data_IF_072832944589
#
_entry.id   IF_072832944589
#
_cell.length_a   1.000
_cell.length_b   1.000
_cell.length_c   1.000
_cell.angle_alpha   90.00
_cell.angle_beta   90.00
_cell.angle_gamma   90.00
#
_symmetry.space_group_name_H-M   'P 1'
#
loop_
_entity.id
_entity.type
_entity.pdbx_description
1 polymer ?
#
# COMPACT_ATOMS: atom_id res chain seq x y z
N UNK A 1 21.66 2.56 -20.98
CA UNK A 1 20.77 1.13 -20.83
C UNK A 1 21.94 0.09 -20.71
N UNK A 2 21.87 -0.78 -19.49
CA UNK A 2 22.85 -1.39 -18.83
C UNK A 2 22.92 -2.83 -19.24
N UNK A 3 24.06 -3.50 -20.42
CA UNK A 3 23.64 -4.96 -20.96
C UNK A 3 23.40 -5.88 -19.65
N UNK A 4 22.30 -6.58 -19.82
CA UNK A 4 22.28 -7.97 -18.54
C UNK A 4 22.67 -9.31 -19.37
N UNK A 5 23.73 -9.04 -20.11
CA UNK A 5 24.67 -10.66 -20.41
C UNK A 5 25.20 -11.25 -19.46
N UNK A 6 24.60 -11.95 -19.21
CA UNK A 6 25.57 -13.17 -17.75
C UNK A 6 25.93 -14.00 -18.46
N UNK A 7 27.38 -13.99 -18.68
CA UNK A 7 28.30 -15.34 -19.20
C UNK A 7 27.45 -16.57 -19.12
N UNK A 8 27.03 -17.21 -19.94
CA UNK A 8 26.93 -18.60 -19.91
C UNK A 8 28.07 -19.90 -19.70
N UNK A 9 28.34 -20.54 -18.61
CA UNK A 9 29.48 -21.23 -18.22
C UNK A 9 29.84 -22.09 -19.86
N UNK A 10 31.59 -22.38 -19.84
CA UNK A 10 32.21 -23.18 -20.93
C UNK A 10 31.20 -24.92 -20.95
N UNK A 11 31.18 -25.10 -22.28
CA UNK A 11 30.52 -26.14 -22.56
C UNK A 11 31.54 -26.77 -23.71
N UNK A 12 32.15 -27.88 -23.36
CA UNK A 12 32.54 -28.91 -24.38
C UNK A 12 32.35 -29.08 -25.77
N UNK A 13 32.58 -28.67 -26.51
CA UNK A 13 31.92 -29.09 -27.44
C UNK A 13 31.73 -30.50 -27.66
N UNK A 14 32.86 -31.47 -27.54
CA UNK A 14 32.72 -32.69 -28.15
C UNK A 14 31.61 -33.54 -26.98
N UNK A 15 31.41 -33.06 -25.86
CA UNK A 15 30.04 -34.10 -24.74
C UNK A 15 29.17 -33.28 -24.88
N UNK A 16 29.07 -31.82 -25.21
CA UNK A 16 27.86 -30.92 -24.35
C UNK A 16 27.49 -30.96 -22.73
N UNK A 17 28.40 -31.41 -22.16
CA UNK A 17 28.08 -31.26 -20.46
C UNK A 17 28.89 -29.80 -20.09
N UNK A 18 28.66 -29.45 -19.16
CA UNK A 18 28.88 -28.32 -18.52
C UNK A 18 30.52 -28.40 -17.64
N UNK A 19 31.65 -27.85 -18.16
CA UNK A 19 32.58 -28.11 -17.48
C UNK A 19 32.53 -27.42 -16.16
N UNK A 20 32.18 -27.94 -15.20
CA UNK A 20 32.55 -27.22 -13.27
C UNK A 20 33.72 -27.93 -13.39
N UNK A 21 34.58 -27.38 -13.78
CA UNK A 21 36.26 -27.98 -12.97
C UNK A 21 36.31 -26.88 -11.81
N UNK A 22 35.96 -27.83 -10.84
CA UNK A 22 36.54 -27.81 -9.41
C UNK A 22 36.57 -29.23 -9.18
N UNK A 23 37.45 -29.65 -8.94
CA UNK A 23 37.89 -30.83 -8.30
C UNK A 23 36.81 -31.20 -6.73
N UNK A 24 36.85 -32.58 -6.79
CA UNK A 24 36.59 -33.13 -5.60
C UNK A 24 38.02 -34.27 -5.30
N UNK A 25 38.40 -35.29 -4.16
CA UNK A 25 37.81 -35.09 -2.86
C UNK A 25 38.73 -34.85 -1.32
N UNK A 26 38.43 -34.12 -0.73
CA UNK A 26 39.04 -34.05 0.82
C UNK A 26 37.92 -34.01 2.33
N UNK A 27 37.53 -35.44 2.44
CA UNK A 27 36.64 -35.55 3.31
C UNK A 27 37.42 -35.26 5.07
N UNK A 28 37.35 -33.65 5.15
CA UNK A 28 37.87 -33.62 6.68
C UNK A 28 36.89 -33.50 7.82
N UNK A 29 36.14 -34.73 7.47
CA UNK A 29 35.13 -34.66 8.78
C UNK A 29 35.63 -33.83 10.22
N UNK A 30 35.02 -32.34 10.25
CA UNK A 30 35.16 -31.72 11.67
C UNK A 30 33.93 -31.68 12.06
N UNK A 31 33.30 -31.75 13.66
CA UNK A 31 32.44 -32.22 14.07
C UNK A 31 31.38 -30.83 14.32
N UNK A 32 31.80 -29.73 13.27
CA UNK A 32 31.35 -28.48 13.30
C UNK A 32 30.65 -28.43 12.21
N UNK A 33 31.07 -29.08 11.38
CA UNK A 33 30.45 -29.07 9.89
C UNK A 33 28.79 -29.73 9.86
N UNK A 34 29.01 -31.02 10.47
CA UNK A 34 27.61 -31.58 10.50
C UNK A 34 26.30 -30.71 11.02
N UNK A 35 26.93 -30.34 12.03
CA UNK A 35 25.83 -28.97 12.93
C UNK A 35 25.18 -28.23 12.36
N UNK A 36 26.15 -27.39 11.31
CA UNK A 36 26.11 -26.58 10.26
C UNK A 36 25.00 -26.78 9.71
N UNK A 37 25.52 -28.17 8.90
CA UNK A 37 24.45 -28.61 7.75
C UNK A 37 23.43 -29.44 8.36
N UNK A 38 22.97 -30.05 9.45
CA UNK A 38 21.59 -29.93 10.34
C UNK A 38 20.82 -28.73 10.42
N UNK A 39 21.48 -27.46 10.56
CA UNK A 39 20.76 -26.45 10.91
C UNK A 39 20.19 -25.83 9.21
N UNK A 40 21.23 -25.96 8.75
CA UNK A 40 20.68 -25.82 7.28
C UNK A 40 19.64 -26.41 6.78
N UNK A 41 19.43 -28.01 6.88
CA UNK A 41 18.65 -28.83 6.81
C UNK A 41 17.36 -28.51 7.00
N UNK A 42 17.03 -28.28 8.28
CA UNK A 42 16.16 -27.65 9.13
C UNK A 42 15.46 -26.26 8.71
N UNK A 43 16.43 -25.22 8.43
CA UNK A 43 16.38 -23.75 7.57
C UNK A 43 15.25 -24.54 6.39
N UNK A 44 16.03 -25.31 5.49
CA UNK A 44 15.19 -25.72 4.22
C UNK A 44 13.60 -26.02 4.56
N UNK A 45 13.63 -27.58 5.41
CA UNK A 45 12.34 -28.09 5.84
C UNK A 45 11.19 -26.90 6.16
N UNK A 46 11.94 -25.72 7.29
CA UNK A 46 11.01 -24.85 7.09
C UNK A 46 10.34 -24.17 6.48
N UNK A 47 11.40 -23.56 5.44
CA UNK A 47 11.32 -22.57 4.38
C UNK A 47 10.11 -22.90 3.50
N UNK A 48 10.36 -24.50 3.15
CA UNK A 48 9.66 -25.70 2.39
C UNK A 48 8.03 -25.57 3.02
N UNK A 49 8.22 -25.76 4.42
CA UNK A 49 6.62 -26.12 5.10
C UNK A 49 5.85 -24.42 4.76
N UNK A 50 6.59 -23.39 4.73
CA UNK A 50 6.25 -22.15 4.80
C UNK A 50 5.49 -21.79 3.17
N UNK A 51 6.29 -22.11 2.10
CA UNK A 51 5.94 -21.87 1.03
C UNK A 51 4.76 -22.82 0.57
N UNK A 52 5.01 -24.02 1.08
CA UNK A 52 3.47 -24.56 1.29
C UNK A 52 2.00 -24.35 1.68
N UNK A 53 2.36 -23.79 2.80
CA UNK A 53 0.89 -23.27 3.77
C UNK A 53 0.68 -21.90 2.95
N UNK A 54 2.10 -20.77 2.38
CA UNK A 54 1.34 -20.04 1.40
C UNK A 54 0.51 -20.59 0.60
N UNK A 55 0.98 -21.23 -0.51
CA UNK A 55 0.32 -22.24 -1.59
C UNK A 55 -0.81 -22.35 -1.60
N UNK A 56 -1.39 -22.83 -0.07
CA UNK A 56 -2.16 -23.67 0.01
C UNK A 56 -3.13 -22.54 0.84
N UNK A 57 -3.10 -21.50 1.64
CA UNK A 57 -3.56 -19.78 1.45
C UNK A 57 -4.20 -19.54 -0.11
N UNK A 58 -3.27 -19.42 -0.72
CA UNK A 58 -3.52 -19.20 -1.54
C UNK A 58 -4.76 -19.70 -2.90
N UNK A 59 -4.72 -20.73 -2.79
CA UNK A 59 -5.45 -22.09 -3.34
C UNK A 59 -6.68 -22.06 -2.70
N UNK A 60 -6.77 -21.86 -1.13
CA UNK A 60 -7.88 -21.70 -0.02
C UNK A 60 -8.74 -20.09 -0.97
N UNK A 61 -8.03 -19.09 -0.52
CA UNK A 61 -8.16 -17.66 -1.13
C UNK A 61 -8.98 -17.86 -2.72
N UNK A 62 -8.75 -18.86 -3.54
CA UNK A 62 -8.68 -18.95 -4.18
C UNK A 62 -10.21 -19.94 -4.97
N UNK A 63 -10.78 -20.69 -3.98
CA UNK A 63 -11.54 -21.58 -4.07
C UNK A 63 -12.54 -21.25 -3.60
N UNK A 64 -12.30 -19.78 -2.50
CA UNK A 64 -13.18 -18.86 -2.32
C UNK A 64 -13.79 -17.69 -3.01
N UNK A 65 -13.87 -17.75 -4.14
CA UNK A 65 -14.62 -16.81 -4.89
C UNK A 65 -15.74 -15.87 -4.09
N UNK A 66 -15.34 -14.74 -3.34
CA UNK A 66 -16.18 -13.88 -3.04
C UNK A 66 -16.95 -13.64 -4.12
N UNK A 67 -18.17 -13.54 -3.50
CA UNK A 67 -19.81 -13.64 -4.94
C UNK A 67 -18.87 -12.36 -6.17
N UNK A 68 -18.63 -12.82 -7.57
CA UNK A 68 -18.43 -12.20 -8.03
C UNK A 68 -19.29 -10.90 -8.13
N UNK A 69 -18.63 -10.18 -7.71
CA UNK A 69 -19.64 -8.84 -7.63
C UNK A 69 -19.62 -8.10 -9.27
N UNK A 70 -20.62 -7.80 -9.59
CA UNK A 70 -21.20 -7.68 -10.73
C UNK A 70 -20.06 -6.30 -10.89
N UNK A 71 -19.84 -5.86 -12.24
CA UNK A 71 -19.10 -4.46 -12.60
C UNK A 71 -19.59 -3.41 -12.65
N UNK A 72 -20.77 -3.85 -12.47
CA UNK A 72 -21.90 -2.33 -11.80
C UNK A 72 -21.59 -2.13 -10.28
N UNK A 73 -21.22 -3.28 -9.78
CA UNK A 73 -20.95 -3.16 -8.28
C UNK A 73 -20.02 -2.74 -7.99
N UNK A 74 -18.83 -3.19 -8.54
CA UNK A 74 -17.39 -2.74 -8.95
C UNK A 74 -17.18 -1.58 -8.72
N UNK A 75 -17.84 -0.88 -9.97
CA UNK A 75 -17.99 0.40 -10.83
C UNK A 75 -18.31 1.33 -9.01
N UNK A 76 -19.53 0.89 -8.93
CA UNK A 76 -20.41 2.04 -8.31
C UNK A 76 -19.47 2.52 -7.28
N UNK A 77 -19.11 0.85 -6.12
CA UNK A 77 -17.95 1.23 -5.20
C UNK A 77 -16.21 1.79 -5.25
N UNK A 78 -15.92 1.99 -6.81
CA UNK A 78 -15.45 2.29 -6.76
C UNK A 78 -15.38 4.23 -7.34
N UNK A 79 -16.83 4.32 -7.69
CA UNK A 79 -17.09 5.79 -7.70
C UNK A 79 -17.55 6.38 -5.96
N UNK A 80 -18.42 5.54 -5.47
CA UNK A 80 -18.42 5.92 -3.72
C UNK A 80 -17.36 6.25 -3.03
N UNK A 81 -16.11 5.48 -3.25
CA UNK A 81 -14.71 5.37 -2.81
C UNK A 81 -14.15 6.63 -3.09
N UNK A 82 -14.04 6.87 -4.58
CA UNK A 82 -13.90 8.33 -5.33
C UNK A 82 -14.27 9.69 -4.16
N UNK A 83 -15.75 9.43 -4.48
CA UNK A 83 -16.61 10.35 -4.11
C UNK A 83 -16.17 10.74 -2.38
N UNK A 84 -16.07 9.71 -1.70
CA UNK A 84 -15.89 9.61 -0.30
C UNK A 84 -14.51 10.16 0.04
N UNK A 85 -13.27 9.96 -0.90
CA UNK A 85 -12.18 10.40 -0.57
C UNK A 85 -12.06 11.88 -1.05
N UNK A 86 -12.81 12.49 -2.05
CA UNK A 86 -13.10 14.24 -2.41
C UNK A 86 -13.35 14.48 -1.09
N UNK A 87 -14.71 13.99 -0.78
CA UNK A 87 -15.33 14.81 -0.20
C UNK A 87 -15.01 14.97 1.46
N UNK A 88 -13.68 13.74 1.99
CA UNK A 88 -13.47 14.16 3.24
C UNK A 88 -12.06 15.45 2.75
N UNK A 89 -11.18 15.14 1.38
CA UNK A 89 -10.21 15.89 1.24
C UNK A 89 -10.97 17.32 1.42
N UNK A 90 -12.25 17.53 0.84
CA UNK A 90 -12.65 19.32 0.74
C UNK A 90 -13.56 19.50 1.96
N UNK A 91 -13.63 18.21 2.99
CA UNK A 91 -14.31 18.53 4.05
C UNK A 91 -13.89 19.42 4.85
N UNK A 92 -12.37 19.34 5.05
CA UNK A 92 -12.00 20.72 5.98
C UNK A 92 -11.38 21.67 5.37
N UNK A 93 -11.10 21.66 4.21
CA UNK A 93 -11.42 22.93 2.77
C UNK A 93 -12.24 23.47 2.91
N UNK A 94 -13.77 23.59 3.00
CA UNK A 94 -14.65 24.02 3.46
C UNK A 94 -15.39 24.28 4.67
N UNK A 95 -14.47 23.70 5.50
CA UNK A 95 -14.85 24.11 6.83
C UNK A 95 -14.12 25.46 7.17
N UNK A 96 -12.96 25.94 6.88
CA UNK A 96 -12.36 26.98 7.00
C UNK A 96 -12.24 27.80 5.02
N UNK A 97 -13.05 28.43 4.94
CA UNK A 97 -13.53 29.17 3.36
C UNK A 97 -12.92 30.52 4.13
N UNK A 98 -12.36 31.29 3.15
CA UNK A 98 -12.00 32.93 3.61
C UNK A 98 -14.04 33.72 3.46
N UNK A 99 -14.05 34.42 4.30
CA UNK A 99 -15.29 34.80 4.15
C UNK A 99 -15.34 35.69 2.43
N UNK A 100 -16.18 35.35 1.73
CA UNK A 100 -16.44 36.08 0.47
C UNK A 100 -16.89 37.49 1.14
N UNK A 101 -16.64 38.38 -0.37
CA UNK A 101 -16.73 39.99 -0.13
C UNK A 101 -18.38 40.28 0.25
N UNK A 102 -19.62 39.50 -0.47
CA UNK A 102 -20.51 39.88 0.11
C UNK A 102 -21.06 39.23 2.13
N UNK A 103 -20.11 37.79 2.31
CA UNK A 103 -20.16 37.72 3.27
C UNK A 103 -19.61 39.35 4.51
N UNK A 104 -18.17 39.48 3.85
CA UNK A 104 -18.02 40.39 4.73
C UNK A 104 -18.83 41.90 5.23
N UNK A 105 -19.38 42.10 3.80
CA UNK A 105 -20.42 43.19 3.77
C UNK A 105 -21.65 42.82 4.73
N UNK A 106 -22.23 41.77 4.27
CA UNK A 106 -23.36 41.36 5.15
C UNK A 106 -23.13 41.58 6.84
N UNK A 107 -22.01 41.10 7.56
CA UNK A 107 -21.45 41.19 8.76
C UNK A 107 -21.50 42.12 9.45
N UNK A 108 -20.83 43.83 8.41
CA UNK A 108 -20.67 44.98 8.85
C UNK A 108 -22.30 45.79 8.55
N UNK A 109 -23.48 45.13 7.55
CA UNK A 109 -24.41 45.57 7.57
C UNK A 109 -25.54 45.37 8.92
N UNK A 110 -25.02 44.43 9.55
CA UNK A 110 -25.39 43.28 10.87
C UNK A 110 -25.07 44.02 12.02
N UNK A 111 -23.74 44.58 12.45
CA UNK A 111 -22.93 45.06 13.03
C UNK A 111 -23.82 46.66 13.31
N UNK A 112 -23.67 47.69 11.80
CA UNK A 112 -24.66 48.26 11.94
C UNK A 112 -25.96 48.87 12.00
N UNK A 113 -26.79 47.59 12.06
CA UNK A 113 -27.81 47.39 12.61
C UNK A 113 -28.31 47.53 13.68
N UNK A 114 -27.27 46.52 14.56
CA UNK A 114 -27.37 46.85 15.75
C UNK A 114 -26.91 47.85 16.88
N UNK A 115 -25.42 48.58 16.66
CA UNK A 115 -25.78 49.77 16.46
C UNK A 115 -26.35 50.64 16.53
N UNK A 116 -27.46 51.49 15.55
CA UNK A 116 -28.75 51.37 15.11
C UNK A 116 -29.84 51.36 16.21
N UNK A 117 -30.49 50.15 16.47
CA UNK A 117 -30.64 49.49 17.35
C UNK A 117 -30.95 49.69 18.73
N UNK A 118 -29.16 49.94 19.07
CA UNK A 118 -29.02 50.30 20.58
C UNK A 118 -29.05 51.99 20.74
N UNK A 119 -28.83 52.48 20.03
CA UNK A 119 -28.79 53.97 19.59
C UNK A 119 -30.21 54.63 19.44
N UNK A 120 -31.62 53.85 18.66
CA UNK A 120 -32.63 53.97 19.19
C UNK A 120 -33.47 53.54 20.04
N UNK A 121 -33.16 52.42 20.82
CA UNK A 121 -33.28 52.05 22.26
C UNK A 121 -32.60 52.58 23.35
N UNK A 122 -31.56 53.61 23.12
CA UNK A 122 -31.22 54.13 24.77
C UNK A 122 -31.97 56.10 24.18
N UNK A 123 -32.43 56.20 23.07
CA UNK A 123 -33.20 57.36 22.59
C UNK A 123 -34.60 57.06 23.30
N UNK A 124 -35.12 55.56 23.20
CA UNK A 124 -36.25 55.29 23.87
C UNK A 124 -36.41 55.39 25.48
N UNK A 125 -35.19 55.16 25.98
CA UNK A 125 -35.06 54.95 27.65
C UNK A 125 -34.53 56.17 28.29
N UNK A 126 -34.01 57.34 27.06
CA UNK A 126 -33.61 58.20 27.76
C UNK A 126 -35.17 59.94 27.69
#
# INVERSE_FOLDING_TARGET
MSSRFVSAGAIDPSTGEATTTTTAPTDSTSPSTTTAQTAKQLAWTRAAAELEAARLARAAAASNPAPEKSLYETLQANKAAKQAAFDEAHRLRNQFRALDDDEVDFLEAVRERKRREEEEGRREEE
#
